data_IF_602776333919
#
_entry.id   IF_602776333919
#
_cell.length_a   1.000
_cell.length_b   1.000
_cell.length_c   1.000
_cell.angle_alpha   90.00
_cell.angle_beta   90.00
_cell.angle_gamma   90.00
#
_symmetry.space_group_name_H-M   'P 1'
#
loop_
_entity.id
_entity.type
_entity.pdbx_description
1 polymer ?
#
# COMPACT_ATOMS: atom_id res chain seq x y z
N UNK A 1 20.40 -18.56 -21.93
CA UNK A 1 21.01 -17.77 -20.43
C UNK A 1 20.24 -16.61 -20.42
N UNK A 2 19.46 -16.44 -19.29
CA UNK A 2 19.02 -15.44 -19.32
C UNK A 2 19.85 -14.64 -18.24
N UNK A 3 20.72 -13.33 -18.33
CA UNK A 3 21.68 -13.01 -17.50
C UNK A 3 20.89 -12.26 -16.38
N UNK A 4 21.52 -13.04 -15.39
CA UNK A 4 21.16 -12.35 -13.90
C UNK A 4 21.08 -11.01 -13.67
N UNK A 5 20.43 -10.17 -14.46
CA UNK A 5 19.44 -8.58 -14.14
C UNK A 5 19.08 -9.07 -12.74
N UNK A 6 19.97 -9.08 -11.64
CA UNK A 6 19.69 -8.90 -10.19
C UNK A 6 19.09 -7.33 -9.85
N UNK A 7 17.54 -7.43 -9.60
CA UNK A 7 17.17 -6.12 -8.99
C UNK A 7 17.71 -5.42 -7.40
N UNK A 8 18.29 -4.26 -7.81
CA UNK A 8 18.65 -4.47 -6.54
C UNK A 8 17.66 -3.52 -5.81
N UNK A 9 17.13 -3.64 -4.82
CA UNK A 9 15.92 -2.93 -4.22
C UNK A 9 16.60 -2.06 -3.34
N UNK A 10 16.40 -0.80 -3.05
CA UNK A 10 16.86 -0.07 -2.05
C UNK A 10 15.69 -0.34 -1.06
N UNK A 11 15.92 -1.36 0.05
CA UNK A 11 14.93 -1.53 1.11
C UNK A 11 14.24 -0.57 1.78
N UNK A 12 15.26 0.38 2.49
CA UNK A 12 15.18 1.57 3.31
C UNK A 12 14.02 3.09 2.56
N UNK A 13 14.45 2.70 0.75
CA UNK A 13 13.78 3.92 0.41
C UNK A 13 12.19 2.82 0.06
N UNK A 14 11.80 1.75 0.03
CA UNK A 14 10.62 1.24 0.22
C UNK A 14 9.66 1.30 1.21
N UNK A 15 10.57 1.20 2.48
CA UNK A 15 10.10 1.39 3.97
C UNK A 15 9.61 2.89 3.77
N UNK A 16 10.41 3.90 3.35
CA UNK A 16 9.71 5.27 3.13
C UNK A 16 8.26 5.57 2.83
N UNK A 17 8.12 4.65 1.23
CA UNK A 17 7.39 4.93 0.34
C UNK A 17 6.11 3.97 1.16
N UNK A 18 6.00 3.08 1.90
CA UNK A 18 5.41 1.95 2.62
C UNK A 18 4.50 3.12 3.56
N UNK A 19 5.42 3.95 4.62
CA UNK A 19 5.23 5.03 5.62
C UNK A 19 4.53 6.11 5.46
N UNK A 20 4.82 6.97 4.00
CA UNK A 20 4.36 7.83 3.02
C UNK A 20 2.79 7.06 3.10
N UNK A 21 2.52 5.98 2.47
CA UNK A 21 1.28 5.60 1.96
C UNK A 21 0.25 5.43 2.71
N UNK A 22 0.72 4.76 4.53
CA UNK A 22 0.30 4.53 5.42
C UNK A 22 -0.48 5.62 5.70
N UNK A 23 0.61 7.30 6.14
CA UNK A 23 0.30 8.06 6.06
C UNK A 23 -1.00 9.10 5.54
N UNK A 24 -1.12 8.30 4.04
CA UNK A 24 -1.92 9.17 2.80
C UNK A 24 -3.06 8.64 3.36
N UNK A 25 -3.07 7.12 3.67
CA UNK A 25 -4.14 6.55 4.51
C UNK A 25 -5.35 6.67 5.12
N UNK A 26 -4.04 7.25 6.04
CA UNK A 26 -4.55 7.68 7.43
C UNK A 26 -5.26 9.15 6.56
N UNK A 27 -4.60 10.08 6.45
CA UNK A 27 -5.00 11.67 5.82
C UNK A 27 -6.62 11.31 4.84
N UNK A 28 -6.37 10.30 4.18
CA UNK A 28 -7.56 10.06 2.95
C UNK A 28 -8.75 9.36 4.24
N UNK A 29 -8.71 8.53 5.31
CA UNK A 29 -9.85 8.11 6.27
C UNK A 29 -10.23 9.40 6.78
N UNK A 30 -9.67 10.19 7.57
CA UNK A 30 -10.34 11.69 7.83
C UNK A 30 -10.53 12.30 6.93
N UNK A 31 -10.37 12.53 5.70
CA UNK A 31 -11.62 13.01 4.44
C UNK A 31 -12.43 11.92 4.66
N UNK A 32 -12.39 10.71 4.60
CA UNK A 32 -13.73 10.08 3.91
C UNK A 32 -14.88 10.83 5.63
N UNK A 33 -14.32 10.20 6.76
CA UNK A 33 -14.76 11.00 7.78
C UNK A 33 -15.42 12.25 7.89
N UNK A 34 -14.77 12.88 7.04
CA UNK A 34 -15.67 14.73 6.91
C UNK A 34 -16.61 14.52 6.00
N UNK A 35 -16.33 13.87 5.04
CA UNK A 35 -17.31 14.06 3.73
C UNK A 35 -18.24 13.40 3.92
N UNK A 36 -18.43 12.42 4.80
CA UNK A 36 -19.79 11.71 5.43
C UNK A 36 -20.34 12.31 6.17
N UNK A 37 -19.66 12.81 6.92
CA UNK A 37 -20.36 14.40 8.03
C UNK A 37 -21.37 14.95 6.97
N UNK A 38 -20.47 15.77 6.18
CA UNK A 38 -21.04 16.88 5.62
C UNK A 38 -22.07 16.01 4.76
N UNK A 39 -22.29 14.57 3.97
CA UNK A 39 -23.94 14.25 3.58
C UNK A 39 -24.80 13.67 4.90
N UNK A 40 -24.33 13.85 5.76
CA UNK A 40 -25.55 13.59 6.72
C UNK A 40 -26.40 15.20 6.91
N UNK A 41 -25.57 15.59 7.18
CA UNK A 41 -26.37 17.29 7.29
C UNK A 41 -27.51 17.48 5.80
N UNK A 42 -28.14 18.13 5.99
CA UNK A 42 -28.79 18.76 5.21
C UNK A 42 -28.57 20.47 4.91
N UNK A 43 -28.40 20.84 3.94
CA UNK A 43 -27.93 22.64 3.53
C UNK A 43 -29.18 23.46 3.82
N UNK A 44 -28.76 24.20 4.94
CA UNK A 44 -29.92 25.15 4.98
C UNK A 44 -30.18 26.36 4.14
N UNK A 45 -30.73 26.14 2.88
CA UNK A 45 -30.70 26.94 1.81
C UNK A 45 -32.11 28.11 1.97
N UNK A 46 -33.09 27.30 2.73
CA UNK A 46 -34.33 28.21 3.01
C UNK A 46 -35.62 27.31 2.57
N UNK A 47 -36.50 27.59 3.08
CA UNK A 47 -37.87 26.71 2.72
C UNK A 47 -38.50 26.58 1.33
N UNK A 48 -38.18 27.55 0.35
CA UNK A 48 -39.12 27.47 -1.08
C UNK A 48 -38.47 25.99 -1.34
N UNK A 49 -39.42 25.40 -2.02
CA UNK A 49 -39.19 24.37 -2.83
C UNK A 49 -38.20 24.20 -3.77
N UNK A 50 -37.58 25.10 -5.04
CA UNK A 50 -36.53 25.32 -5.24
C UNK A 50 -35.18 24.89 -4.62
N UNK A 51 -35.43 25.37 -3.21
CA UNK A 51 -34.57 25.62 -2.17
C UNK A 51 -34.14 24.35 -2.01
N UNK A 52 -35.42 23.41 -1.33
CA UNK A 52 -35.44 22.52 -0.90
C UNK A 52 -34.66 21.30 -1.66
N UNK A 53 -35.65 21.06 -2.75
CA UNK A 53 -34.69 20.14 -3.88
C UNK A 53 -32.86 20.58 -4.51
N UNK A 54 -32.68 21.54 -3.97
CA UNK A 54 -31.09 22.54 -4.36
C UNK A 54 -30.21 21.30 -3.09
N UNK A 55 -31.07 21.94 -1.93
CA UNK A 55 -30.74 21.08 -0.65
C UNK A 55 -30.21 19.62 -0.49
N UNK A 56 -31.64 18.99 -0.92
CA UNK A 56 -31.44 17.52 -1.86
C UNK A 56 -30.55 17.13 -2.43
N UNK A 57 -30.30 17.62 -3.42
CA UNK A 57 -29.23 17.52 -4.38
C UNK A 57 -27.71 17.88 -4.11
N UNK A 58 -27.40 18.30 -3.10
CA UNK A 58 -26.29 18.99 -2.35
C UNK A 58 -25.74 17.51 -1.51
N UNK A 59 -26.94 17.22 -0.74
CA UNK A 59 -26.85 15.83 -0.04
C UNK A 59 -26.48 14.88 -0.41
N UNK A 60 -26.97 14.43 -1.83
CA UNK A 60 -26.86 13.41 -2.64
C UNK A 60 -25.74 13.21 -3.16
N UNK A 61 -24.90 14.28 -3.61
CA UNK A 61 -23.71 14.73 -3.91
C UNK A 61 -22.54 14.69 -3.41
N UNK A 62 -23.04 15.25 -1.69
CA UNK A 62 -22.13 14.82 -0.79
C UNK A 62 -21.98 13.17 -0.45
N UNK A 63 -23.44 12.64 -0.98
CA UNK A 63 -23.16 11.19 -0.24
C UNK A 63 -22.49 9.99 -0.77
N UNK A 64 -22.75 8.42 -0.22
CA UNK A 64 -21.95 7.50 -0.53
C UNK A 64 -21.92 7.29 -2.02
N UNK A 65 -23.43 7.82 -3.29
CA UNK A 65 -22.73 7.83 -4.24
C UNK A 65 -22.06 8.80 -5.07
N UNK A 66 -21.66 9.76 -4.11
CA UNK A 66 -20.74 11.16 -4.45
C UNK A 66 -19.71 11.16 -3.73
N UNK A 67 -19.27 12.76 -3.24
CA UNK A 67 -18.52 12.94 -2.86
C UNK A 67 -17.45 11.57 -1.62
N UNK A 68 -18.34 11.20 -0.73
CA UNK A 68 -18.01 10.47 0.58
C UNK A 68 -17.22 9.00 0.21
N UNK A 69 -18.14 8.75 -1.38
CA UNK A 69 -18.12 7.25 -1.97
C UNK A 69 -16.29 7.28 -2.76
N UNK A 70 -16.66 8.26 -3.58
CA UNK A 70 -14.95 8.56 -4.04
C UNK A 70 -14.29 8.46 -3.36
N UNK A 71 -14.17 9.38 -2.04
CA UNK A 71 -13.07 9.56 -1.34
C UNK A 71 -13.02 8.05 -0.87
N UNK A 72 -13.50 7.70 -0.09
CA UNK A 72 -13.88 5.89 0.35
C UNK A 72 -13.54 5.09 -0.81
N UNK A 73 -13.39 5.38 -1.86
CA UNK A 73 -13.13 4.51 -3.16
C UNK A 73 -11.34 4.53 -3.12
N UNK A 74 -10.92 5.97 -3.12
CA UNK A 74 -9.45 6.48 -3.52
C UNK A 74 -8.82 5.80 -1.90
N UNK A 75 -9.35 5.76 -0.97
CA UNK A 75 -8.85 5.23 0.77
C UNK A 75 -8.38 3.94 0.75
N UNK A 76 -9.40 3.23 -0.28
CA UNK A 76 -9.49 1.76 -0.29
C UNK A 76 -7.90 1.67 -0.89
N UNK A 77 -7.86 1.99 -2.21
CA UNK A 77 -6.78 2.00 -3.68
C UNK A 77 -5.56 1.84 -2.39
N UNK A 78 -5.33 3.53 -1.87
CA UNK A 78 -4.10 3.52 -1.24
C UNK A 78 -3.49 2.14 0.00
N UNK A 79 -4.93 2.24 0.69
CA UNK A 79 -4.62 1.20 1.73
C UNK A 79 -4.08 -0.59 0.55
N UNK A 80 -4.77 -0.73 -0.34
CA UNK A 80 -4.06 -1.71 -1.36
C UNK A 80 -2.62 -1.63 -1.79
N UNK A 81 -2.55 -0.54 -2.19
CA UNK A 81 -1.21 -0.19 -2.87
C UNK A 81 0.01 -0.29 -1.69
N UNK A 82 -0.27 0.52 -0.56
CA UNK A 82 0.48 0.08 0.99
C UNK A 82 0.81 -1.79 0.64
N UNK A 83 -0.24 -2.73 0.88
CA UNK A 83 -0.02 -3.56 1.03
C UNK A 83 0.35 -4.30 0.14
N UNK A 84 0.37 -4.47 -1.09
CA UNK A 84 0.78 -4.67 -2.24
C UNK A 84 2.39 -4.58 -2.46
N UNK A 85 2.63 -3.54 -1.84
CA UNK A 85 4.13 -3.00 -1.68
C UNK A 85 4.84 -3.68 -0.62
N UNK A 86 4.41 -3.96 0.59
CA UNK A 86 4.96 -4.55 1.90
C UNK A 86 4.91 -5.79 1.15
N UNK A 87 3.82 -6.43 0.72
CA UNK A 87 3.99 -7.96 0.23
C UNK A 87 5.38 -8.38 -0.99
N UNK A 88 5.13 -6.75 -1.44
CA UNK A 88 6.37 -7.16 -2.87
C UNK A 88 7.88 -6.91 -1.75
N UNK A 89 7.94 -6.20 -0.96
CA UNK A 89 9.48 -5.86 -0.02
C UNK A 89 8.84 -7.82 0.58
N UNK A 90 8.32 -7.99 1.24
CA UNK A 90 8.33 -8.94 2.15
C UNK A 90 9.18 -10.45 1.25
N UNK A 91 9.02 -10.86 -0.05
CA UNK A 91 9.11 -11.62 -1.19
C UNK A 91 10.34 -11.45 -1.55
N UNK A 92 10.98 -10.47 -1.49
CA UNK A 92 12.06 -10.00 -1.82
C UNK A 92 13.00 -10.34 -0.54
N UNK A 93 12.54 -9.67 0.56
CA UNK A 93 14.16 -10.45 1.80
C UNK A 93 13.97 -11.72 1.98
N UNK A 94 12.61 -12.50 1.75
CA UNK A 94 12.76 -13.75 1.75
C UNK A 94 13.20 -14.63 0.76
N UNK A 95 13.65 -14.25 -0.48
CA UNK A 95 14.15 -14.80 -1.79
C UNK A 95 15.58 -14.16 -1.28
N UNK A 96 16.27 -13.29 -0.86
CA UNK A 96 17.64 -12.59 -0.37
C UNK A 96 18.03 -13.64 0.93
N UNK A 97 16.94 -13.89 1.61
CA UNK A 97 17.46 -15.03 2.56
C UNK A 97 17.95 -16.37 2.68
N UNK A 98 16.85 -17.00 1.28
CA UNK A 98 17.05 -18.19 0.64
C UNK A 98 18.22 -18.30 -0.10
N UNK A 99 18.76 -17.21 -0.73
CA UNK A 99 19.58 -16.96 -1.52
C UNK A 99 21.16 -17.38 -0.58
N UNK A 100 21.01 -16.16 0.63
CA UNK A 100 22.20 -16.09 0.70
C UNK A 100 22.42 -17.78 1.56
N UNK A 101 21.94 -18.55 2.02
CA UNK A 101 21.26 -19.88 2.96
C UNK A 101 22.20 -20.92 2.04
N UNK A 102 21.51 -20.37 0.24
CA UNK A 102 22.14 -21.62 -0.77
C UNK A 102 23.28 -21.49 -1.10
N UNK A 103 23.85 -20.24 -0.69
CA UNK A 103 25.45 -19.76 -1.37
C UNK A 103 26.12 -19.97 0.47
N UNK A 104 25.65 -19.98 1.36
CA UNK A 104 26.77 -20.63 2.44
C UNK A 104 26.82 -22.01 2.12
N UNK A 105 25.53 -22.84 2.32
CA UNK A 105 25.59 -24.80 2.38
C UNK A 105 26.46 -24.65 0.97
N UNK A 106 26.39 -24.09 -0.06
CA UNK A 106 27.26 -24.66 -1.16
C UNK A 106 28.85 -24.64 -0.52
N UNK A 107 29.46 -23.17 -0.05
CA UNK A 107 30.50 -22.81 0.00
C UNK A 107 31.29 -23.91 1.59
N UNK A 108 29.98 -23.93 2.57
CA UNK A 108 30.69 -25.61 3.52
C UNK A 108 30.59 -26.46 2.80
N UNK A 109 29.88 -27.24 2.03
CA UNK A 109 29.99 -28.27 1.32
C UNK A 109 31.62 -28.39 -0.10
N UNK A 110 31.81 -27.24 -0.41
CA UNK A 110 33.12 -27.09 -1.38
C UNK A 110 34.36 -26.99 -0.40
N UNK A 111 34.27 -26.27 0.95
CA UNK A 111 35.12 -26.34 1.93
C UNK A 111 35.15 -27.55 2.43
N UNK A 112 34.41 -28.57 2.85
CA UNK A 112 35.05 -29.42 3.36
C UNK A 112 35.34 -30.99 2.84
N UNK A 113 35.21 -30.58 1.52
CA UNK A 113 35.43 -31.36 -0.04
C UNK A 113 37.00 -30.95 -0.11
N UNK A 114 37.46 -29.87 -0.28
CA UNK A 114 39.06 -29.29 -0.28
C UNK A 114 39.75 -29.97 0.58
N UNK A 115 39.30 -30.24 1.97
CA UNK A 115 40.20 -30.38 2.84
C UNK A 115 40.25 -31.74 3.46
N UNK A 116 39.00 -32.64 2.63
CA UNK A 116 39.01 -33.96 2.77
C UNK A 116 40.33 -34.57 1.62
N UNK A 117 40.83 -33.66 0.48
CA UNK A 117 41.74 -33.88 -0.28
C UNK A 117 42.91 -33.45 0.03
N UNK A 118 43.83 -32.59 0.97
CA UNK A 118 44.77 -32.56 1.72
C UNK A 118 45.22 -33.41 2.36
N UNK A 119 44.48 -34.29 3.24
CA UNK A 119 45.30 -34.88 3.72
C UNK A 119 45.49 -36.62 3.68
N UNK A 120 45.24 -36.45 2.17
CA UNK A 120 45.56 -38.16 1.42
C UNK A 120 47.51 -38.10 0.45
#
# INVERSE_FOLDING_TARGET
MSDGRGLRLEVDLLDQRISTLAELGDLTSELVATASRLADRLPLLGTAPPAVHLAMRLREAAGSTGLAGEVEATEREVREYERMLAGAKSKYLEHEEQSGDDLRGKGESADSAGRAGRDS
#
